data_IF_359560153938
#
_entry.id   IF_359560153938
#
_cell.length_a   1.000
_cell.length_b   1.000
_cell.length_c   1.000
_cell.angle_alpha   90.00
_cell.angle_beta   90.00
_cell.angle_gamma   90.00
#
_symmetry.space_group_name_H-M   'P 1'
#
loop_
_entity.id
_entity.type
_entity.pdbx_description
1 polymer ?
#
# COMPACT_ATOMS: atom_id res chain seq x y z
N UNK A 1 -15.69 -27.96 -23.78
CA UNK A 1 -16.53 -27.11 -22.54
C UNK A 1 -16.08 -25.65 -22.11
N UNK A 2 -16.56 -24.93 -21.86
CA UNK A 2 -16.44 -23.84 -21.68
C UNK A 2 -15.53 -23.22 -20.20
N UNK A 3 -14.67 -22.58 -20.46
CA UNK A 3 -13.59 -22.40 -19.36
C UNK A 3 -13.87 -22.05 -18.33
N UNK A 4 -14.81 -22.61 -16.76
CA UNK A 4 -15.37 -21.82 -15.91
C UNK A 4 -14.34 -21.41 -14.78
N UNK A 5 -14.41 -20.18 -14.31
CA UNK A 5 -13.30 -19.51 -13.16
C UNK A 5 -13.88 -18.58 -12.39
N UNK A 6 -13.20 -17.72 -11.21
CA UNK A 6 -13.48 -16.52 -10.72
C UNK A 6 -12.14 -15.60 -10.62
N UNK A 7 -12.48 -14.68 -10.53
CA UNK A 7 -11.45 -13.52 -10.78
C UNK A 7 -11.84 -12.53 -8.72
N UNK A 8 -10.89 -12.92 -8.52
CA UNK A 8 -11.01 -12.30 -7.09
C UNK A 8 -10.85 -10.91 -7.24
N UNK A 9 -11.09 -9.71 -6.80
CA UNK A 9 -10.61 -8.06 -6.45
C UNK A 9 -10.49 -7.76 -5.20
N UNK A 10 -9.14 -7.25 -5.09
CA UNK A 10 -8.55 -6.83 -3.61
C UNK A 10 -8.67 -5.32 -4.01
N UNK A 11 -9.22 -5.02 -2.93
CA UNK A 11 -8.64 -2.99 -2.91
C UNK A 11 -8.08 -2.90 -1.51
N UNK A 12 -7.30 -1.83 -2.40
CA UNK A 12 -5.93 -1.36 -1.97
C UNK A 12 -6.45 0.26 -1.77
N UNK A 13 -6.95 0.91 -0.62
CA UNK A 13 -7.12 2.56 -0.59
C UNK A 13 -7.17 2.83 0.50
N UNK A 14 -6.45 3.91 0.56
CA UNK A 14 -6.08 4.96 1.68
C UNK A 14 -4.45 4.70 1.78
N UNK A 15 -4.16 5.34 2.85
CA UNK A 15 -2.58 5.09 2.88
C UNK A 15 -2.53 3.37 3.36
N UNK A 16 -1.40 3.02 3.40
CA UNK A 16 -0.77 1.76 3.34
C UNK A 16 0.11 1.78 4.64
N UNK A 17 -0.63 1.14 5.71
CA UNK A 17 0.08 0.93 6.82
C UNK A 17 0.37 -0.79 7.22
N UNK A 18 1.23 -0.90 8.42
CA UNK A 18 1.54 -2.51 8.70
C UNK A 18 -0.01 -2.99 9.69
N UNK A 19 -0.40 -2.16 10.25
CA UNK A 19 -1.65 -2.64 11.08
C UNK A 19 -2.47 -1.71 11.22
N UNK A 20 -3.89 -1.76 11.05
CA UNK A 20 -5.64 -0.83 11.64
C UNK A 20 -5.05 -0.05 13.03
N UNK A 21 -4.89 0.91 12.90
CA UNK A 21 -4.68 2.23 13.89
C UNK A 21 -6.18 2.25 14.65
N UNK A 22 -6.16 1.73 15.69
CA UNK A 22 -7.21 2.17 16.51
C UNK A 22 -7.90 3.78 15.78
N UNK A 23 -9.36 3.71 15.77
CA UNK A 23 -9.83 5.03 15.01
C UNK A 23 -9.46 6.03 16.17
N UNK A 24 -8.92 6.95 15.69
CA UNK A 24 -8.58 8.12 16.70
C UNK A 24 -10.11 8.96 17.10
N UNK A 25 -9.90 9.16 18.42
CA UNK A 25 -10.78 10.12 19.23
C UNK A 25 -10.70 11.23 18.55
N UNK A 26 -10.20 12.00 18.15
CA UNK A 26 -10.15 13.14 17.06
C UNK A 26 -11.00 13.24 15.88
N UNK A 27 -11.63 13.66 15.59
CA UNK A 27 -12.68 13.58 14.23
C UNK A 27 -12.28 13.51 12.86
N UNK A 28 -10.61 14.89 13.30
CA UNK A 28 -10.01 15.16 12.33
C UNK A 28 -9.44 14.28 11.62
N UNK A 29 -8.38 13.42 12.45
CA UNK A 29 -7.31 12.51 12.22
C UNK A 29 -8.12 11.37 11.88
N UNK A 30 -8.88 10.87 12.17
CA UNK A 30 -10.31 9.56 11.40
C UNK A 30 -10.47 9.74 10.43
N UNK A 31 -9.87 10.86 9.60
CA UNK A 31 -10.83 11.17 8.15
C UNK A 31 -9.95 10.01 6.95
N UNK A 32 -8.22 9.84 7.53
CA UNK A 32 -7.25 9.33 6.68
C UNK A 32 -8.08 8.10 6.77
N UNK A 33 -8.12 7.42 5.16
CA UNK A 33 -8.84 6.32 4.99
C UNK A 33 -7.04 5.35 5.19
N UNK A 34 -7.22 4.23 5.94
CA UNK A 34 -5.74 3.45 6.30
C UNK A 34 -6.56 1.79 5.25
N UNK A 35 -5.24 1.17 4.55
CA UNK A 35 -5.26 0.31 4.65
C UNK A 35 -4.02 -1.14 5.10
N UNK A 36 -4.30 -1.97 5.96
CA UNK A 36 -3.17 -2.73 6.96
C UNK A 36 -2.90 -3.65 5.63
N UNK A 37 -1.22 -4.30 5.87
CA UNK A 37 -0.60 -5.54 4.93
C UNK A 37 -1.20 -6.56 5.85
N UNK A 38 -1.55 -6.52 7.45
CA UNK A 38 -1.98 -7.24 8.40
C UNK A 38 -3.41 -7.43 7.79
N UNK A 39 -4.04 -6.89 7.24
CA UNK A 39 -5.33 -7.28 6.45
C UNK A 39 -5.14 -8.16 5.28
N UNK A 40 -4.33 -7.62 4.21
CA UNK A 40 -4.25 -7.63 2.55
C UNK A 40 -3.81 -9.13 2.52
N UNK A 41 -2.34 -9.38 3.42
CA UNK A 41 -2.02 -10.25 2.85
C UNK A 41 -2.52 -11.68 3.22
N UNK A 42 -3.33 -11.82 4.06
CA UNK A 42 -4.20 -13.20 4.57
C UNK A 42 -5.26 -13.25 3.26
N UNK A 43 -5.98 -12.43 2.54
CA UNK A 43 -6.99 -12.21 1.64
C UNK A 43 -5.91 -12.66 0.20
N UNK A 44 -4.52 -12.15 0.11
CA UNK A 44 -3.79 -12.42 -0.84
C UNK A 44 -3.05 -14.26 -0.47
N UNK A 45 -3.25 -14.85 0.09
CA UNK A 45 -2.91 -16.16 0.44
C UNK A 45 -3.93 -16.75 0.35
N UNK A 46 -5.16 -15.99 0.71
CA UNK A 46 -6.39 -16.78 0.64
C UNK A 46 -6.82 -17.13 -1.09
N UNK A 47 -6.64 -16.04 -1.81
CA UNK A 47 -6.51 -16.59 -3.21
C UNK A 47 -5.57 -17.52 -3.76
N UNK A 48 -4.45 -17.53 -3.20
CA UNK A 48 -3.54 -18.52 -3.62
C UNK A 48 -4.28 -19.90 -3.38
N UNK A 49 -4.05 -20.27 -1.75
CA UNK A 49 -5.25 -21.46 -1.46
C UNK A 49 -6.45 -21.88 -2.57
N UNK A 50 -6.99 -20.94 -3.00
CA UNK A 50 -8.65 -21.01 -3.71
C UNK A 50 -8.10 -21.25 -5.32
N UNK A 51 -8.34 -22.99 -5.69
CA UNK A 51 -7.95 -23.27 -7.02
C UNK A 51 -9.15 -22.37 -8.03
N UNK A 52 -10.22 -22.53 -7.49
CA UNK A 52 -11.34 -22.11 -8.52
C UNK A 52 -11.28 -20.73 -8.64
N UNK A 53 -10.37 -19.67 -7.86
CA UNK A 53 -9.64 -18.47 -8.75
C UNK A 53 -8.85 -18.65 -9.34
N UNK A 54 -9.14 -18.02 -10.67
CA UNK A 54 -7.99 -17.92 -11.67
C UNK A 54 -6.97 -16.73 -11.73
N UNK A 55 -7.37 -15.48 -11.25
CA UNK A 55 -6.60 -14.43 -11.43
C UNK A 55 -6.73 -13.62 -10.10
N UNK A 56 -6.58 -12.68 -9.70
CA UNK A 56 -6.25 -11.60 -8.92
C UNK A 56 -6.57 -9.98 -9.57
N UNK A 57 -7.69 -9.18 -9.42
CA UNK A 57 -7.17 -7.56 -9.58
C UNK A 57 -6.99 -6.94 -8.25
N UNK A 58 -6.45 -6.39 -7.95
CA UNK A 58 -6.03 -5.04 -7.49
C UNK A 58 -6.30 -4.10 -7.40
N UNK A 59 -7.60 -3.84 -6.66
CA UNK A 59 -7.97 -2.14 -7.13
C UNK A 59 -7.46 -1.19 -6.20
N UNK A 60 -6.56 -0.38 -6.82
CA UNK A 60 -5.63 0.72 -6.26
C UNK A 60 -5.96 1.74 -6.34
N UNK A 61 -6.00 2.39 -5.25
CA UNK A 61 -6.72 4.30 -5.10
C UNK A 61 -5.85 4.26 -3.31
N UNK A 62 -4.44 4.97 -3.63
CA UNK A 62 -3.69 5.02 -2.72
C UNK A 62 -2.25 5.49 -2.71
N UNK A 63 -2.48 6.60 -1.98
CA UNK A 63 -0.92 7.74 -2.20
C UNK A 63 -0.04 7.11 -1.64
N UNK A 64 0.06 5.80 -1.46
CA UNK A 64 1.15 5.14 -0.99
C UNK A 64 1.18 4.72 1.07
N UNK A 65 1.99 5.04 1.52
CA UNK A 65 2.25 4.78 2.79
C UNK A 65 3.57 4.26 3.46
N UNK A 66 3.59 3.40 4.54
CA UNK A 66 4.95 3.04 5.40
C UNK A 66 5.68 2.19 3.85
N UNK A 67 7.49 2.20 4.04
CA UNK A 67 7.73 1.47 3.22
C UNK A 67 7.59 0.04 3.33
N UNK A 68 7.98 -0.57 4.41
CA UNK A 68 8.12 -2.05 4.73
C UNK A 68 6.45 -2.74 4.44
N UNK A 69 5.53 -2.02 4.76
CA UNK A 69 3.94 -2.81 4.70
C UNK A 69 3.95 -2.58 3.12
N UNK A 70 4.52 -1.66 2.26
CA UNK A 70 4.00 -1.62 0.79
C UNK A 70 4.75 -2.89 0.33
N UNK A 71 6.07 -2.94 0.84
CA UNK A 71 7.09 -3.99 0.22
C UNK A 71 6.42 -5.78 0.94
N UNK A 72 6.04 -5.58 2.01
CA UNK A 72 5.51 -6.99 2.10
C UNK A 72 4.21 -7.29 1.26
N UNK A 73 3.52 -6.34 0.99
CA UNK A 73 2.32 -6.64 -0.08
C UNK A 73 2.92 -7.01 -1.31
N UNK A 74 3.63 -6.04 -1.73
CA UNK A 74 4.51 -6.49 -3.50
C UNK A 74 4.49 -7.83 -3.62
N UNK A 75 5.49 -7.87 -2.52
CA UNK A 75 6.13 -9.49 -2.52
C UNK A 75 5.33 -10.57 -2.73
N UNK A 76 4.23 -10.50 -1.59
CA UNK A 76 3.21 -11.33 -1.53
C UNK A 76 2.55 -11.95 -2.92
N UNK A 77 1.79 -10.55 -3.62
CA UNK A 77 1.11 -10.30 -4.74
C UNK A 77 2.66 -11.05 -5.86
N UNK A 78 4.25 -11.29 -5.67
CA UNK A 78 4.71 -11.86 -6.80
C UNK A 78 4.67 -12.90 -6.40
N UNK A 79 4.77 -13.51 -5.54
CA UNK A 79 4.83 -15.00 -4.74
C UNK A 79 3.15 -15.70 -5.11
N UNK A 80 2.12 -15.01 -5.84
CA UNK A 80 0.84 -15.46 -5.93
C UNK A 80 0.89 -16.30 -6.77
N UNK A 81 1.81 -16.95 -7.68
CA UNK A 81 1.76 -17.72 -8.70
C UNK A 81 0.38 -18.02 -9.86
N UNK A 82 -0.83 -16.84 -9.99
CA UNK A 82 -1.56 -16.39 -10.69
C UNK A 82 -1.79 -15.04 -11.48
N UNK A 83 -2.34 -15.13 -12.75
CA UNK A 83 -2.13 -13.92 -13.20
C UNK A 83 -3.20 -13.09 -12.36
N UNK A 84 -2.32 -11.57 -12.25
CA UNK A 84 -2.38 -10.77 -11.48
C UNK A 84 -2.60 -9.30 -12.14
N UNK A 85 -3.74 -8.19 -11.76
CA UNK A 85 -3.58 -6.66 -12.62
C UNK A 85 -4.21 -6.02 -11.74
N UNK A 86 -3.11 -4.96 -11.94
CA UNK A 86 -3.57 -3.82 -10.92
C UNK A 86 -4.11 -2.69 -11.73
N UNK A 87 -5.58 -1.96 -11.05
CA UNK A 87 -6.49 -1.79 -11.99
C UNK A 87 -6.44 -0.35 -10.68
N UNK A 88 -5.70 0.76 -11.33
CA UNK A 88 -5.73 2.36 -11.06
C UNK A 88 -6.71 2.65 -10.76
N UNK A 89 -7.75 2.78 -9.70
CA UNK A 89 -8.61 4.30 -10.15
C UNK A 89 -7.89 5.63 -10.04
N UNK A 90 -8.21 6.68 -8.97
CA UNK A 90 -7.85 7.66 -9.13
C UNK A 90 -6.00 7.86 -9.09
N UNK A 91 -5.83 7.57 -7.83
CA UNK A 91 -3.97 7.35 -8.18
C UNK A 91 -3.45 5.84 -7.61
N UNK A 92 -2.45 5.90 -7.46
CA UNK A 92 -1.35 4.97 -7.51
C UNK A 92 0.41 5.64 -7.08
N UNK A 93 0.51 6.29 -6.28
CA UNK A 93 1.66 6.70 -6.16
C UNK A 93 2.50 6.12 -4.63
N UNK A 94 4.08 6.85 -5.10
CA UNK A 94 4.57 6.49 -4.00
C UNK A 94 4.37 4.82 -3.52
N UNK A 95 4.77 4.24 -2.52
CA UNK A 95 4.73 2.82 -1.95
C UNK A 95 2.86 2.28 -2.93
N UNK A 96 1.73 3.36 -3.02
CA UNK A 96 0.84 2.89 -3.94
C UNK A 96 1.11 2.01 -4.89
N UNK A 97 2.27 3.02 -5.87
CA UNK A 97 2.88 2.52 -6.87
C UNK A 97 3.93 1.29 -6.92
N UNK A 98 4.44 0.99 -5.97
CA UNK A 98 5.11 0.18 -5.21
C UNK A 98 4.64 -1.38 -5.39
N UNK A 99 3.29 -1.45 -4.79
CA UNK A 99 2.60 -2.13 -5.07
C UNK A 99 1.84 -2.74 -6.36
N UNK A 100 1.53 -1.71 -7.24
CA UNK A 100 1.15 -1.77 -8.18
C UNK A 100 2.50 -2.27 -9.24
N UNK A 101 3.41 -1.81 -9.26
CA UNK A 101 4.18 -2.95 -10.08
C UNK A 101 4.83 -3.99 -9.88
N UNK A 102 4.36 -4.71 -8.52
CA UNK A 102 4.28 -6.21 -8.71
C UNK A 102 3.39 -7.14 -9.39
N UNK A 103 2.53 -6.29 -9.91
CA UNK A 103 1.59 -6.90 -10.80
C UNK A 103 1.57 -7.79 -11.68
N UNK A 104 1.53 -8.61 -12.97
CA UNK A 104 1.89 -8.96 -14.35
C UNK A 104 1.52 -7.98 -15.02
N UNK A 105 0.31 -6.84 -14.85
CA UNK A 105 -0.04 -6.15 -15.76
C UNK A 105 -0.64 -4.79 -14.85
N UNK A 106 -0.38 -3.22 -15.37
CA UNK A 106 -1.39 -2.26 -14.97
C UNK A 106 -2.13 -1.44 -15.76
N UNK A 107 -3.02 -1.33 -15.44
CA UNK A 107 -3.99 -0.61 -16.15
C UNK A 107 -4.27 0.49 -15.45
N UNK A 108 -4.65 1.94 -16.05
CA UNK A 108 -4.91 2.88 -15.10
C UNK A 108 -6.08 3.72 -16.31
N UNK A 109 -6.52 4.39 -16.22
CA UNK A 109 -7.40 5.42 -16.76
C UNK A 109 -6.38 6.94 -17.40
N UNK A 110 -6.84 7.72 -18.50
CA UNK A 110 -5.64 8.62 -18.60
C UNK A 110 -5.32 9.50 -17.53
N UNK A 111 -6.84 9.98 -16.96
CA UNK A 111 -6.83 11.41 -15.77
C UNK A 111 -5.88 10.61 -14.15
N UNK A 112 -6.11 9.07 -14.17
CA UNK A 112 -5.06 8.11 -13.33
C UNK A 112 -3.87 9.14 -12.71
N UNK A 113 -3.43 8.66 -11.77
CA UNK A 113 -1.91 9.92 -11.00
C UNK A 113 -1.59 8.77 -10.63
N UNK A 114 -0.34 9.03 -11.16
CA UNK A 114 1.06 7.82 -10.70
C UNK A 114 2.52 8.18 -10.81
N UNK A 115 3.12 7.04 -9.65
CA UNK A 115 5.10 7.60 -10.15
C UNK A 115 4.89 8.35 -8.68
N UNK A 116 5.28 9.43 -8.39
CA UNK A 116 5.94 9.69 -6.94
C UNK A 116 6.87 8.69 -6.47
N UNK A 117 7.86 7.91 -7.32
CA UNK A 117 8.43 7.15 -6.89
C UNK A 117 10.25 7.81 -6.23
N UNK A 118 10.03 7.76 -4.61
CA UNK A 118 10.74 8.51 -3.92
C UNK A 118 10.30 8.16 -2.24
N UNK A 119 11.41 8.79 -1.63
CA UNK A 119 11.44 8.49 0.06
C UNK A 119 11.25 10.00 0.54
N UNK A 120 10.29 9.89 1.03
CA UNK A 120 10.72 11.71 2.07
C UNK A 120 10.14 11.70 3.97
N UNK A 121 11.14 11.98 4.27
CA UNK A 121 10.82 11.88 5.58
C UNK A 121 10.43 13.50 6.35
N UNK A 122 8.94 13.76 7.23
CA UNK A 122 8.83 15.53 6.67
C UNK A 122 8.39 15.12 8.20
N UNK A 123 9.49 16.15 9.42
CA UNK A 123 9.72 16.35 10.72
C UNK A 123 9.34 17.90 11.14
N UNK A 124 8.65 18.17 11.64
CA UNK A 124 8.50 19.44 11.90
C UNK A 124 9.60 19.68 13.36
N UNK A 125 10.14 21.23 13.22
CA UNK A 125 10.47 21.58 14.19
C UNK A 125 10.30 22.73 15.21
N UNK A 126 9.81 22.28 16.34
CA UNK A 126 8.94 23.57 16.80
C UNK A 126 10.34 24.36 18.23
N UNK A 127 11.32 23.76 17.84
CA UNK A 127 12.74 24.47 18.71
C UNK A 127 12.89 25.90 18.86
N UNK A 128 12.73 26.75 18.01
CA UNK A 128 12.24 28.20 18.25
C UNK A 128 11.02 28.66 18.84
N UNK A 129 10.00 28.32 18.25
CA UNK A 129 8.93 28.35 18.43
C UNK A 129 8.73 28.37 20.18
N UNK A 130 9.39 27.10 20.45
CA UNK A 130 8.92 27.00 22.46
C UNK A 130 9.99 28.00 22.98
N UNK A 131 11.59 28.15 22.36
CA UNK A 131 12.35 29.44 22.77
C UNK A 131 11.37 30.69 23.29
N UNK A 132 10.48 31.19 21.85
CA UNK A 132 9.70 32.64 21.86
C UNK A 132 8.46 32.60 22.96
N UNK A 133 8.02 31.37 23.40
CA UNK A 133 7.19 31.41 24.45
C UNK A 133 8.04 31.06 26.06
N UNK A 134 9.07 30.90 26.16
CA UNK A 134 9.84 30.98 27.41
C UNK A 134 9.86 29.16 27.89
N UNK A 135 10.04 28.56 26.54
CA UNK A 135 9.51 26.89 26.74
C UNK A 135 10.90 26.17 26.80
N UNK A 136 11.45 25.43 27.75
CA UNK A 136 12.54 25.01 27.47
C UNK A 136 12.46 23.67 27.68
N UNK A 137 12.80 22.33 26.93
CA UNK A 137 12.77 21.05 27.49
C UNK A 137 14.00 20.48 27.87
N UNK A 138 14.13 19.70 28.63
CA UNK A 138 15.15 18.48 29.22
C UNK A 138 15.25 17.28 28.79
N UNK A 139 16.08 17.33 28.21
CA UNK A 139 16.29 15.95 27.81
C UNK A 139 17.63 14.94 28.61
N UNK A 140 17.02 14.00 29.29
CA UNK A 140 18.12 12.95 29.60
C UNK A 140 18.01 11.60 28.62
N UNK A 141 19.02 11.24 28.31
CA UNK A 141 18.99 10.27 27.27
C UNK A 141 20.30 8.92 27.59
N UNK A 142 20.43 7.79 27.67
CA UNK A 142 21.20 7.09 27.59
C UNK A 142 21.43 6.80 25.92
N UNK A 143 23.05 7.13 25.05
CA UNK A 143 22.77 6.92 23.98
C UNK A 143 22.64 8.50 22.70
N UNK A 144 23.87 8.78 22.17
CA UNK A 144 23.42 9.82 21.70
C UNK A 144 22.29 10.14 20.88
N UNK A 145 22.15 9.63 20.13
CA UNK A 145 21.16 8.75 19.35
C UNK A 145 19.61 8.87 19.48
N UNK A 146 19.47 8.64 20.67
CA UNK A 146 17.91 8.14 21.73
C UNK A 146 17.37 9.41 21.57
N UNK A 147 17.40 10.76 21.39
CA UNK A 147 16.55 12.26 20.73
C UNK A 147 16.12 12.20 19.44
N UNK A 148 17.28 11.11 18.79
CA UNK A 148 16.97 11.69 17.09
C UNK A 148 15.42 11.94 16.68
N UNK A 149 15.22 12.75 16.22
CA UNK A 149 14.15 12.97 15.39
C UNK A 149 12.70 13.59 16.15
N UNK A 150 13.09 13.93 17.70
CA UNK A 150 12.07 14.75 18.16
C UNK A 150 11.72 16.07 18.19
N UNK A 151 10.94 17.04 18.08
CA UNK A 151 10.69 17.98 17.22
C UNK A 151 11.08 19.39 17.89
N UNK A 152 11.28 18.84 19.27
CA UNK A 152 11.66 19.90 20.47
C UNK A 152 13.03 20.75 20.69
N UNK A 153 14.02 19.62 19.92
CA UNK A 153 15.51 20.12 19.14
C UNK A 153 16.09 19.95 17.51
N UNK A 154 16.72 20.92 17.33
CA UNK A 154 17.39 20.95 15.91
C UNK A 154 18.49 19.49 15.71
N UNK A 155 17.91 18.78 14.62
CA UNK A 155 18.41 17.71 14.37
C UNK A 155 20.19 18.65 14.10
N UNK A 156 21.48 17.48 14.38
CA UNK A 156 22.41 18.14 13.84
C UNK A 156 23.15 17.40 12.63
N UNK A 157 24.52 17.86 12.01
CA UNK A 157 24.52 17.46 11.11
C UNK A 157 24.84 16.03 10.76
N UNK A 158 25.43 15.66 11.19
CA UNK A 158 25.30 13.83 11.65
C UNK A 158 24.29 13.21 11.95
N UNK A 159 23.08 13.79 12.53
CA UNK A 159 21.86 13.42 12.53
C UNK A 159 21.17 13.28 11.05
N UNK A 160 21.30 14.51 10.52
CA UNK A 160 20.64 14.63 9.25
C UNK A 160 21.12 13.49 7.84
N UNK A 161 22.76 13.43 8.07
CA UNK A 161 23.37 12.30 7.45
C UNK A 161 22.57 10.91 7.41
N UNK A 162 22.77 10.54 8.97
CA UNK A 162 22.06 8.98 9.34
C UNK A 162 20.59 8.90 8.61
N UNK A 163 19.82 10.09 8.62
CA UNK A 163 18.15 10.10 8.44
C UNK A 163 18.46 9.83 6.94
N UNK A 164 19.42 10.78 5.99
CA UNK A 164 19.48 10.72 4.38
C UNK A 164 19.95 9.05 3.82
N UNK A 165 21.34 8.74 4.46
CA UNK A 165 21.26 7.10 3.93
C UNK A 165 20.02 6.52 4.46
N UNK A 166 19.18 6.30 5.57
CA UNK A 166 18.48 5.75 5.97
C UNK A 166 17.30 5.82 4.89
N UNK A 167 16.92 7.00 4.10
CA UNK A 167 16.44 7.23 2.70
C UNK A 167 16.65 6.99 1.66
N UNK A 168 17.87 7.21 1.37
CA UNK A 168 18.84 6.82 -0.02
C UNK A 168 18.65 4.86 0.31
N UNK A 169 18.66 4.17 1.70
CA UNK A 169 18.52 2.77 1.47
C UNK A 169 17.08 2.02 1.24
N UNK A 170 16.27 2.99 1.84
CA UNK A 170 14.36 2.63 1.21
C UNK A 170 14.26 2.97 -0.29
N UNK A 171 14.93 4.17 -0.12
CA UNK A 171 14.55 5.03 -2.05
C UNK A 171 15.28 3.45 -2.85
N UNK A 172 16.92 3.15 -2.87
CA UNK A 172 17.43 2.12 -3.75
C UNK A 172 16.03 1.05 -3.97
N UNK A 173 15.86 0.16 -2.79
CA UNK A 173 14.91 -1.29 -2.69
C UNK A 173 13.93 -0.81 -3.48
N UNK A 174 13.36 0.26 -3.27
CA UNK A 174 11.99 1.17 -3.82
C UNK A 174 12.37 0.89 -5.43
N UNK A 175 13.23 2.05 -6.12
CA UNK A 175 13.82 1.93 -7.39
C UNK A 175 14.21 0.83 -8.00
N UNK A 176 14.94 0.13 -7.92
CA UNK A 176 15.68 -1.04 -8.42
C UNK A 176 14.24 -2.60 -8.73
N UNK A 177 13.78 -2.20 -7.11
CA UNK A 177 12.24 -3.45 -7.54
C UNK A 177 11.24 -2.75 -8.61
N UNK A 178 11.15 -1.32 -8.86
CA UNK A 178 10.11 -1.29 -9.74
C UNK A 178 10.76 -1.20 -11.23
N UNK A 179 12.35 -0.72 -11.31
CA UNK A 179 13.00 -1.15 -12.53
C UNK A 179 13.00 -2.91 -13.41
N UNK A 180 13.16 -3.67 -11.71
CA UNK A 180 13.02 -4.93 -12.51
C UNK A 180 11.38 -5.20 -12.42
N UNK A 181 10.51 -5.03 -11.92
CA UNK A 181 9.46 -5.13 -12.50
C UNK A 181 9.06 -4.73 -13.35
N UNK A 182 8.98 -3.46 -13.72
CA UNK A 182 8.56 -3.07 -15.04
C UNK A 182 9.09 -3.06 -16.12
N UNK A 183 11.06 -3.49 -15.48
CA UNK A 183 11.72 -4.06 -17.19
C UNK A 183 12.35 -2.31 -17.57
N UNK A 184 12.73 -1.31 -16.82
CA UNK A 184 12.77 -0.26 -17.13
C UNK A 184 14.11 -0.01 -17.53
N UNK A 185 14.53 1.20 -19.14
CA UNK A 185 15.75 1.63 -19.27
C UNK A 185 16.22 2.29 -18.22
N UNK A 186 17.58 2.91 -18.57
CA UNK A 186 18.30 3.71 -17.54
C UNK A 186 17.90 5.15 -17.46
N UNK A 187 17.31 5.70 -18.87
CA UNK A 187 17.00 6.92 -19.25
C UNK A 187 15.61 6.93 -18.53
N UNK A 188 14.45 5.91 -18.67
CA UNK A 188 13.77 6.25 -17.92
C UNK A 188 13.53 6.26 -16.51
N UNK A 189 14.45 5.12 -16.04
CA UNK A 189 14.72 5.24 -14.49
C UNK A 189 15.30 6.78 -13.74
N UNK A 190 16.23 7.33 -14.63
CA UNK A 190 16.41 8.46 -14.54
C UNK A 190 15.38 9.65 -14.43
N UNK A 191 14.37 9.63 -15.03
CA UNK A 191 12.91 10.16 -15.26
C UNK A 191 12.28 10.01 -13.75
N UNK A 192 11.73 8.79 -14.02
CA UNK A 192 11.18 8.17 -12.72
C UNK A 192 11.45 8.82 -11.18
N UNK A 193 12.64 8.60 -10.97
CA UNK A 193 13.02 8.61 -9.54
C UNK A 193 13.67 9.88 -9.44
N UNK A 194 12.39 10.93 -9.68
CA UNK A 194 13.05 12.65 -9.42
C UNK A 194 11.48 12.68 -8.37
N UNK A 195 10.44 11.49 -8.06
CA UNK A 195 9.32 11.90 -7.19
C UNK A 195 8.27 12.28 -8.14
N UNK A 196 8.89 12.42 -9.22
CA UNK A 196 7.65 13.26 -10.06
C UNK A 196 6.36 12.21 -10.34
N UNK A 197 5.15 12.97 -10.22
CA UNK A 197 4.03 12.36 -10.49
C UNK A 197 3.44 12.43 -12.11
N UNK A 198 2.88 11.58 -12.58
CA UNK A 198 2.47 11.29 -14.32
C UNK A 198 1.07 10.99 -14.46
N UNK A 199 0.14 11.90 -15.47
CA UNK A 199 -1.34 11.12 -15.46
C UNK A 199 -0.87 9.26 -16.87
N UNK A 200 -2.31 9.25 -16.76
CA UNK A 200 -1.97 7.85 -17.19
C UNK A 200 -1.12 7.99 -18.56
N UNK A 201 -2.01 8.54 -19.67
CA UNK A 201 -1.08 8.50 -20.62
C UNK A 201 0.20 9.06 -21.00
N UNK A 202 0.92 10.00 -19.76
CA UNK A 202 2.31 10.23 -19.90
C UNK A 202 2.92 8.67 -18.82
N UNK A 203 2.58 8.12 -18.12
CA UNK A 203 3.04 6.94 -17.20
C UNK A 203 3.01 5.62 -18.54
N UNK A 204 2.30 5.93 -19.28
CA UNK A 204 2.34 4.25 -20.43
C UNK A 204 3.36 4.97 -21.34
N UNK A 205 3.99 6.11 -21.53
CA UNK A 205 5.13 6.46 -22.34
C UNK A 205 6.48 5.86 -22.05
N UNK A 206 6.20 6.01 -20.83
CA UNK A 206 7.09 5.77 -19.43
C UNK A 206 7.40 4.08 -19.21
N UNK A 207 6.61 3.43 -19.34
CA UNK A 207 6.21 2.18 -19.50
C UNK A 207 5.62 1.76 -17.65
N UNK A 208 5.33 2.88 -17.41
CA UNK A 208 4.79 2.80 -16.01
C UNK A 208 3.19 2.14 -15.83
N UNK A 209 2.54 1.71 -17.23
CA UNK A 209 1.16 1.11 -16.97
C UNK A 209 1.46 0.50 -18.31
N UNK A 210 0.62 -0.61 -18.36
CA UNK A 210 0.58 -1.62 -19.70
C UNK A 210 -0.54 -0.66 -20.36
N UNK A 211 -1.86 -0.81 -19.82
CA UNK A 211 -2.66 -0.08 -20.87
C UNK A 211 -3.90 0.96 -20.21
N UNK A 212 -4.21 1.88 -21.15
CA UNK A 212 -5.66 2.37 -21.10
C UNK A 212 -6.50 2.02 -20.95
N UNK A 213 -7.03 2.41 -19.82
CA UNK A 213 -8.52 1.40 -19.57
C UNK A 213 -9.22 1.50 -18.07
N UNK A 214 -10.60 0.69 -17.39
CA UNK A 214 -11.00 0.91 -16.33
C UNK A 214 -11.33 -0.59 -16.29
N UNK A 215 -11.70 -1.02 -15.21
CA UNK A 215 -12.17 -2.71 -14.65
C UNK A 215 -12.29 -3.38 -15.89
N UNK A 216 -13.21 -2.94 -16.72
CA UNK A 216 -13.64 -3.86 -17.62
C UNK A 216 -12.33 -4.52 -18.51
N UNK A 217 -11.26 -3.66 -18.77
CA UNK A 217 -9.81 -4.15 -19.37
C UNK A 217 -8.98 -5.01 -18.82
N UNK A 218 -9.00 -4.57 -17.38
CA UNK A 218 -8.43 -5.35 -16.22
C UNK A 218 -8.82 -6.89 -15.86
N UNK A 219 -10.59 -7.07 -16.35
CA UNK A 219 -11.19 -8.46 -16.50
C UNK A 219 -10.91 -8.81 -17.68
N UNK A 220 -10.83 -8.13 -18.69
CA UNK A 220 -10.34 -9.08 -20.29
C UNK A 220 -8.77 -9.44 -20.16
N UNK A 221 -8.07 -8.92 -19.76
CA UNK A 221 -6.58 -9.32 -19.39
C UNK A 221 -6.68 -10.17 -18.82
N UNK A 222 -7.10 -10.39 -17.24
CA UNK A 222 -7.23 -11.68 -16.67
C UNK A 222 -7.65 -12.97 -17.58
N UNK A 223 -8.89 -12.68 -18.18
CA UNK A 223 -9.65 -13.56 -19.10
C UNK A 223 -8.76 -14.14 -20.02
N UNK A 224 -8.22 -13.33 -20.92
CA UNK A 224 -6.86 -13.68 -21.93
C UNK A 224 -6.14 -14.54 -21.13
N UNK A 225 -5.49 -14.25 -20.37
CA UNK A 225 -4.09 -14.78 -19.37
C UNK A 225 -5.16 -15.77 -18.48
N UNK A 226 -6.06 -16.21 -18.16
CA UNK A 226 -6.66 -17.59 -18.10
C UNK A 226 -7.16 -18.56 -18.71
N UNK A 227 -7.64 -18.02 -19.84
CA UNK A 227 -8.49 -18.63 -20.88
C UNK A 227 -9.59 -19.16 -20.50
N UNK A 228 -10.02 -17.96 -19.60
CA UNK A 228 -11.93 -18.45 -18.96
C UNK A 228 -12.71 -17.73 -19.87
N UNK A 229 -13.58 -18.56 -20.38
CA UNK A 229 -15.19 -17.90 -20.93
C UNK A 229 -16.19 -17.44 -19.79
N UNK A 230 -16.25 -18.50 -18.92
CA UNK A 230 -17.45 -18.06 -17.78
C UNK A 230 -16.79 -17.65 -16.78
N UNK A 231 -17.23 -16.58 -15.95
CA UNK A 231 -16.35 -16.20 -14.64
C UNK A 231 -17.59 -15.58 -13.87
N UNK A 232 -17.08 -15.18 -12.56
CA UNK A 232 -18.17 -14.87 -11.50
C UNK A 232 -16.97 -13.75 -10.77
N UNK A 233 -17.27 -12.50 -10.40
CA UNK A 233 -15.99 -11.50 -10.09
C UNK A 233 -16.39 -12.09 -8.27
N UNK A 234 -15.46 -12.17 -7.20
CA UNK A 234 -15.46 -12.01 -6.42
C UNK A 234 -14.49 -10.66 -5.60
N UNK A 235 -15.50 -9.82 -5.06
CA UNK A 235 -15.22 -9.40 -3.44
C UNK A 235 -14.58 -10.16 -2.70
N UNK A 236 -13.00 -10.31 -3.11
CA UNK A 236 -12.90 -11.02 -1.84
C UNK A 236 -12.76 -10.41 -0.27
N UNK A 237 -12.28 -9.25 -0.04
CA UNK A 237 -12.29 -8.48 1.34
C UNK A 237 -13.84 -8.86 1.61
N UNK A 238 -15.09 -8.07 0.99
CA UNK A 238 -16.23 -8.90 1.56
C UNK A 238 -16.57 -10.07 1.73
N UNK A 239 -15.98 -11.02 1.45
CA UNK A 239 -16.53 -12.72 1.77
C UNK A 239 -15.83 -13.13 2.65
N UNK A 240 -14.32 -12.29 3.21
CA UNK A 240 -13.73 -12.69 4.37
C UNK A 240 -13.81 -12.54 5.84
N UNK A 241 -14.20 -11.17 5.59
CA UNK A 241 -15.04 -10.39 6.53
C UNK A 241 -16.42 -10.94 7.29
N UNK A 242 -17.15 -11.93 6.17
CA UNK A 242 -18.68 -12.46 6.69
C UNK A 242 -18.62 -13.49 7.81
N UNK A 243 -17.81 -14.40 7.89
CA UNK A 243 -17.44 -15.02 8.75
C UNK A 243 -17.46 -15.05 9.89
N UNK A 244 -15.98 -14.13 10.30
CA UNK A 244 -15.86 -13.28 11.60
C UNK A 244 -17.31 -12.74 12.07
N UNK A 245 -17.62 -11.87 11.49
CA UNK A 245 -18.34 -11.24 12.16
C UNK A 245 -19.77 -12.58 12.88
N UNK A 246 -19.96 -13.28 12.19
CA UNK A 246 -20.97 -14.12 12.92
C UNK A 246 -20.88 -15.30 14.16
N UNK A 247 -19.20 -15.71 14.28
CA UNK A 247 -18.67 -16.07 15.28
C UNK A 247 -18.67 -15.21 16.39
N UNK A 248 -18.16 -13.77 15.72
CA UNK A 248 -17.95 -13.22 17.18
C UNK A 248 -19.21 -12.43 18.03
N UNK A 249 -20.24 -12.66 16.85
CA UNK A 249 -21.59 -12.48 17.86
C UNK A 249 -21.85 -13.94 18.40
N UNK A 250 -21.42 -15.33 18.20
CA UNK A 250 -21.71 -16.18 18.74
C UNK A 250 -20.96 -16.68 20.43
N UNK A 251 -20.16 -15.71 20.10
CA UNK A 251 -18.86 -15.67 21.27
C UNK A 251 -19.26 -14.24 22.30
N UNK A 252 -19.86 -13.41 21.83
CA UNK A 252 -20.43 -12.26 22.90
C UNK A 252 -21.65 -12.29 23.43
N UNK A 253 -22.30 -13.29 23.08
CA UNK A 253 -23.39 -13.53 23.33
C UNK A 253 -23.40 -14.51 24.82
N UNK A 254 -22.65 -15.53 24.80
CA UNK A 254 -21.94 -16.19 26.64
C UNK A 254 -21.52 -15.32 27.12
N UNK A 255 -21.19 -13.85 27.28
CA UNK A 255 -20.64 -13.42 28.14
C UNK A 255 -21.46 -12.27 29.31
N UNK A 256 -22.86 -12.84 28.74
CA UNK A 256 -23.44 -11.99 30.15
C UNK A 256 -24.80 -12.87 31.04
N UNK A 257 -24.01 -14.03 31.34
CA UNK A 257 -24.00 -14.86 32.17
C UNK A 257 -23.38 -15.25 33.12
N UNK A 258 -23.04 -14.21 34.44
CA UNK A 258 -22.63 -15.09 35.71
C UNK A 258 -22.21 -13.53 36.13
N UNK A 259 -23.05 -13.16 36.68
CA UNK A 259 -23.55 -12.40 38.11
C UNK A 259 -23.73 -13.28 39.07
N UNK A 260 -22.18 -13.52 40.21
CA UNK A 260 -22.28 -13.82 41.19
C UNK A 260 -23.29 -13.19 42.19
N UNK A 261 -24.20 -13.43 43.30
CA UNK A 261 -24.45 -13.46 44.69
C UNK A 261 -23.02 -13.08 45.42
N UNK A 262 -22.94 -12.13 45.75
CA UNK A 262 -22.86 -11.87 47.10
C UNK A 262 -22.15 -10.57 47.65
#
# INVERSE_FOLDING_TARGET
MAKKGKIAIIPIKGMVVSEETPASPFPLLAMARTVSSAEVIPLIEGVKKNRRIKGLILEINSPGGRPFPCKEIAECVKSLGKPTVAWIKEYATSGGYWIASSCNSIVADRLSTLGSIGVASIRPDFSELMKKFGIDVETMASGIYKTFGIPYKKSTPEEKELLKEELDTIYNNFIEEVTRNRKLSEEVVKEISTGKIYLGEEAKKFGLIDFLGGKNKAIEIIKEKTRIEVYKIVDYAKKMRRPLGFLRRMFSSKKRELTPFL
#
